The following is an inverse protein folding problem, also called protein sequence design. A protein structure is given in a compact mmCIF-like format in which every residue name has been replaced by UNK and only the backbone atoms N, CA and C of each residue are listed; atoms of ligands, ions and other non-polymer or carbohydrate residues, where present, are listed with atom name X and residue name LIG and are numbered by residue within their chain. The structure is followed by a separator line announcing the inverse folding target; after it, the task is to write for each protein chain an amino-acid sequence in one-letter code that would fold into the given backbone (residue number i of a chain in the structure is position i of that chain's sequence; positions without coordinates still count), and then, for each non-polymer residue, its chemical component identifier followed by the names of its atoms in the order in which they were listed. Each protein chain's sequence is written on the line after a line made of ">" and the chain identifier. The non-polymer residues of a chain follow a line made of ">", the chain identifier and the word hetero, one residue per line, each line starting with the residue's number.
data_IF_412469166088
#
_entry.id   IF_412469166088
#
_cell.length_a   1.000
_cell.length_b   1.000
_cell.length_c   1.000
_cell.angle_alpha   90.00
_cell.angle_beta   90.00
_cell.angle_gamma   90.00
#
_symmetry.space_group_name_H-M   'P 1'
#
loop_
_entity.id
_entity.type
_entity.pdbx_description
1 polymer ?
#
# COMPACT_ATOMS: atom_id res chain seq x y z
N UNK A 1 -18.62 9.99 -34.66
CA UNK A 1 -19.58 11.12 -33.55
C UNK A 1 -18.74 10.87 -31.83
N UNK A 2 -18.28 11.97 -31.63
CA UNK A 2 -17.54 12.24 -30.64
C UNK A 2 -18.89 12.24 -28.93
N UNK A 3 -19.03 10.92 -28.79
CA UNK A 3 -19.78 10.98 -26.84
C UNK A 3 -19.03 11.77 -26.00
N UNK A 4 -19.69 12.75 -26.05
CA UNK A 4 -19.10 13.93 -25.19
C UNK A 4 -19.88 13.78 -23.63
N UNK A 5 -19.14 12.54 -23.20
CA UNK A 5 -20.15 12.25 -21.86
C UNK A 5 -18.61 13.13 -20.96
N UNK A 6 -19.02 14.60 -20.46
CA UNK A 6 -18.28 15.26 -19.20
C UNK A 6 -19.21 14.97 -18.09
N UNK A 7 -19.42 13.76 -18.18
CA UNK A 7 -20.06 13.19 -16.42
C UNK A 7 -19.44 12.19 -16.32
N UNK A 8 -17.98 12.92 -15.02
CA UNK A 8 -17.39 12.07 -14.21
C UNK A 8 -18.40 11.74 -13.36
N UNK A 9 -18.91 10.43 -13.72
CA UNK A 9 -19.72 9.52 -13.05
C UNK A 9 -18.98 9.78 -11.26
N UNK A 10 -20.41 9.86 -10.42
CA UNK A 10 -19.57 9.15 -9.02
C UNK A 10 -19.04 8.32 -8.58
N UNK A 11 -19.01 7.65 -9.16
CA UNK A 11 -17.31 6.42 -9.31
C UNK A 11 -16.37 7.07 -9.29
N UNK A 12 -15.87 7.99 -10.03
CA UNK A 12 -14.40 8.67 -10.22
C UNK A 12 -14.35 9.52 -9.82
N UNK A 13 -14.88 10.79 -8.38
CA UNK A 13 -15.08 11.12 -7.73
C UNK A 13 -14.35 10.61 -6.57
N UNK A 14 -14.92 9.33 -6.30
CA UNK A 14 -14.25 8.52 -5.38
C UNK A 14 -13.09 8.20 -5.53
N UNK A 15 -13.01 8.04 -6.27
CA UNK A 15 -11.12 7.86 -7.14
C UNK A 15 -10.11 8.83 -6.32
N UNK A 16 -10.79 10.18 -6.69
CA UNK A 16 -9.70 11.33 -6.40
C UNK A 16 -10.11 11.58 -4.63
N UNK A 17 -11.26 11.08 -4.24
CA UNK A 17 -11.56 11.30 -2.71
C UNK A 17 -10.83 9.91 -1.54
N UNK A 18 -10.97 8.73 -2.28
CA UNK A 18 -9.86 7.91 -1.84
C UNK A 18 -8.65 8.40 -1.96
N UNK A 19 -7.96 8.79 -2.74
CA UNK A 19 -6.74 9.30 -3.39
C UNK A 19 -6.57 10.37 -2.31
N UNK A 20 -7.39 11.24 -1.60
CA UNK A 20 -7.32 12.15 -0.78
C UNK A 20 -7.35 11.88 0.26
N UNK A 21 -8.17 11.16 0.96
CA UNK A 21 -8.56 10.18 2.06
C UNK A 21 -7.23 9.41 2.83
N UNK A 22 -6.77 8.68 1.80
CA UNK A 22 -5.60 8.58 2.11
C UNK A 22 -3.89 9.04 2.44
N UNK A 23 -4.72 10.71 2.01
CA UNK A 23 -3.55 11.67 2.17
C UNK A 23 -3.76 11.78 3.47
N UNK A 24 -5.04 11.83 4.21
CA UNK A 24 -5.00 12.57 5.69
C UNK A 24 -4.92 11.77 6.43
N UNK A 25 -4.84 10.09 6.03
CA UNK A 25 -4.57 8.90 7.22
C UNK A 25 -3.23 8.75 8.06
N UNK A 26 -2.07 9.30 6.84
CA UNK A 26 -0.67 8.76 7.10
C UNK A 26 -0.28 10.36 7.67
N UNK A 27 -0.12 11.24 9.09
CA UNK A 27 0.40 11.97 9.50
C UNK A 27 0.65 11.99 10.85
N UNK A 28 1.17 10.58 11.35
CA UNK A 28 1.71 10.62 12.62
C UNK A 28 3.44 9.95 12.66
N UNK A 29 3.81 10.52 11.71
CA UNK A 29 5.19 10.56 12.14
C UNK A 29 5.99 9.83 13.48
N UNK A 30 5.55 9.23 13.83
CA UNK A 30 6.69 8.70 15.21
C UNK A 30 8.14 8.64 14.72
N UNK A 31 8.77 9.15 14.98
CA UNK A 31 10.04 9.45 14.88
C UNK A 31 10.60 7.82 15.41
N UNK A 32 11.07 7.14 14.02
CA UNK A 32 11.86 5.30 14.60
C UNK A 32 13.24 5.43 15.62
N UNK A 33 13.38 4.49 15.73
CA UNK A 33 14.93 4.74 16.64
C UNK A 33 16.14 5.19 16.21
N UNK A 34 16.59 5.72 16.28
CA UNK A 34 17.96 5.95 15.81
C UNK A 34 19.04 4.61 15.25
N UNK A 35 19.64 5.11 13.73
CA UNK A 35 20.77 3.68 13.38
C UNK A 35 21.60 2.76 13.88
N UNK A 36 21.92 3.79 14.69
CA UNK A 36 22.51 3.13 16.14
C UNK A 36 22.54 2.37 17.01
N UNK A 37 20.72 2.71 17.29
CA UNK A 37 20.46 1.55 18.25
C UNK A 37 19.94 0.22 17.44
N UNK A 38 19.53 -0.09 16.72
CA UNK A 38 19.22 -1.21 15.80
C UNK A 38 20.68 -1.90 15.67
N UNK A 39 21.90 -1.42 15.49
CA UNK A 39 22.73 -2.66 14.68
C UNK A 39 22.89 -3.35 16.21
N UNK A 40 22.80 -3.43 17.31
CA UNK A 40 22.95 -3.90 18.78
C UNK A 40 22.04 -4.75 18.85
N UNK A 41 20.82 -5.24 18.89
CA UNK A 41 20.22 -5.94 19.07
C UNK A 41 20.38 -7.32 17.93
N UNK A 42 20.07 -8.59 18.27
CA UNK A 42 19.72 -9.85 17.65
C UNK A 42 19.22 -9.32 16.40
N UNK A 43 19.73 -10.11 15.30
CA UNK A 43 19.62 -9.97 13.75
C UNK A 43 17.49 -10.09 13.70
N UNK A 44 17.23 -11.12 14.39
CA UNK A 44 15.54 -11.66 14.26
C UNK A 44 14.80 -10.54 14.73
N UNK A 45 15.42 -9.51 15.55
CA UNK A 45 14.04 -8.54 16.10
C UNK A 45 14.78 -7.31 15.54
N UNK A 46 16.01 -7.53 14.72
CA UNK A 46 16.28 -6.39 13.88
C UNK A 46 15.12 -6.64 12.28
N UNK A 47 15.17 -7.28 11.90
CA UNK A 47 14.06 -8.25 10.59
C UNK A 47 12.89 -7.54 10.85
N UNK A 48 12.62 -8.10 12.54
CA UNK A 48 10.98 -7.37 13.23
C UNK A 48 10.66 -5.97 13.34
N UNK A 49 11.86 -5.27 13.04
CA UNK A 49 11.84 -3.55 13.16
C UNK A 49 11.95 -3.18 11.78
N UNK A 50 12.55 -3.62 10.94
CA UNK A 50 12.33 -3.51 9.62
C UNK A 50 10.89 -3.89 8.65
N UNK A 51 10.26 -4.62 9.44
CA UNK A 51 9.30 -5.41 8.84
C UNK A 51 8.07 -3.90 9.07
N UNK A 52 8.32 -3.98 10.66
CA UNK A 52 6.86 -3.03 11.03
C UNK A 52 7.58 -1.66 10.46
N UNK A 53 8.20 -1.20 10.84
CA UNK A 53 8.69 0.12 9.79
C UNK A 53 8.32 0.02 8.13
N UNK A 54 8.49 -1.35 7.47
CA UNK A 54 7.90 -1.06 6.24
C UNK A 54 6.57 -1.10 5.85
N UNK A 55 5.72 -1.53 7.20
CA UNK A 55 4.18 -1.52 7.35
C UNK A 55 3.77 -0.14 7.85
N UNK A 56 4.29 0.96 8.23
CA UNK A 56 4.17 1.97 8.47
C UNK A 56 4.55 3.45 7.75
N UNK A 57 6.52 3.23 7.25
CA UNK A 57 6.40 4.44 6.70
C UNK A 57 7.64 3.99 5.81
N UNK A 58 7.49 4.73 4.47
CA UNK A 58 8.03 4.35 3.35
C UNK A 58 9.64 5.01 3.75
N UNK A 59 9.24 6.59 4.56
CA UNK A 59 10.36 7.57 4.20
C UNK A 59 11.59 6.43 5.97
N UNK A 60 11.19 6.71 6.44
CA UNK A 60 11.73 5.62 7.57
C UNK A 60 12.98 4.00 6.81
N UNK A 61 11.63 3.10 5.90
CA UNK A 61 11.97 2.40 5.50
C UNK A 61 13.47 2.44 4.69
N UNK A 62 13.30 3.40 3.75
CA UNK A 62 14.60 4.34 3.17
C UNK A 62 15.74 4.75 4.13
N UNK A 63 15.51 5.29 5.39
CA UNK A 63 16.22 5.85 6.06
C UNK A 63 16.92 5.29 6.67
N UNK A 64 16.15 4.08 7.19
CA UNK A 64 16.84 2.07 7.64
C UNK A 64 18.00 2.19 6.64
N UNK A 65 17.37 1.32 5.55
CA UNK A 65 18.49 1.26 4.48
C UNK A 65 19.54 1.82 4.25
N UNK A 66 19.88 3.29 4.01
CA UNK A 66 20.89 4.05 3.75
C UNK A 66 21.82 3.77 5.28
N UNK A 67 21.29 3.36 6.27
CA UNK A 67 21.71 3.59 7.84
C UNK A 67 23.03 2.55 7.78
N UNK A 68 22.86 1.52 7.44
CA UNK A 68 24.21 0.22 7.66
C UNK A 68 23.70 -0.93 6.18
N UNK A 69 24.57 -1.55 6.22
CA UNK A 69 24.73 -2.72 5.55
C UNK A 69 23.82 -3.91 5.71
N UNK A 70 24.02 -4.03 6.91
CA UNK A 70 22.75 -4.92 7.82
C UNK A 70 21.53 -4.30 7.40
N UNK A 71 21.20 -3.15 7.87
CA UNK A 71 20.09 -2.75 7.78
C UNK A 71 19.56 -2.99 6.25
N UNK A 72 20.11 -2.61 4.84
CA UNK A 72 20.00 -2.54 3.86
C UNK A 72 19.67 -4.17 3.44
N UNK A 73 20.52 -5.22 3.97
CA UNK A 73 20.24 -6.46 3.37
C UNK A 73 18.74 -7.08 4.64
N UNK A 74 18.17 -6.72 5.44
CA UNK A 74 16.87 -6.86 6.07
C UNK A 74 16.07 -6.04 5.05
N UNK A 75 16.26 -5.10 4.29
CA UNK A 75 15.40 -4.42 4.41
C UNK A 75 14.95 -4.97 2.74
N UNK A 76 15.70 -5.37 2.22
CA UNK A 76 15.61 -6.41 0.62
C UNK A 76 15.19 -7.83 1.11
N UNK A 77 14.85 -8.04 1.90
CA UNK A 77 14.00 -9.62 2.34
C UNK A 77 12.70 -9.52 1.89
N UNK A 78 12.48 -10.74 1.16
CA UNK A 78 10.86 -10.84 0.52
C UNK A 78 9.75 -10.82 1.43
N UNK A 79 10.31 -10.92 2.84
CA UNK A 79 9.02 -10.97 3.45
C UNK A 79 8.88 -9.29 3.98
N UNK A 80 9.93 -8.32 3.44
CA UNK A 80 9.40 -6.56 4.15
C UNK A 80 8.47 -6.42 2.67
N UNK A 81 8.68 -6.83 1.61
CA UNK A 81 8.05 -6.42 0.84
C UNK A 81 6.24 -7.10 0.98
N UNK A 82 6.23 -8.08 1.74
CA UNK A 82 5.13 -8.83 1.67
C UNK A 82 4.12 -7.65 2.73
N UNK A 83 5.07 -7.23 3.85
CA UNK A 83 4.62 -5.97 4.97
C UNK A 83 3.72 -4.92 4.44
N UNK A 84 5.09 -4.11 3.34
CA UNK A 84 4.82 -2.45 2.69
C UNK A 84 3.58 -2.40 2.39
N UNK A 85 3.65 -1.19 3.04
CA UNK A 85 2.34 -0.44 2.76
C UNK A 85 2.13 0.40 1.95
N UNK A 86 1.79 -0.32 0.37
CA UNK A 86 2.33 0.60 -0.88
C UNK A 86 1.69 1.73 -0.61
N UNK A 87 0.16 2.10 0.25
CA UNK A 87 -0.44 3.60 0.27
C UNK A 87 0.36 4.47 1.23
N UNK A 88 1.90 4.23 1.65
CA UNK A 88 2.48 5.12 2.33
C UNK A 88 3.57 5.87 1.38
N UNK A 89 3.36 5.38 0.41
CA UNK A 89 4.46 5.65 -0.95
C UNK A 89 3.56 7.14 -1.71
N UNK A 90 4.11 8.03 -1.55
CA UNK A 90 3.48 10.05 -2.08
C UNK A 90 3.29 9.09 -3.72
N UNK A 91 2.56 8.75 -3.99
CA UNK A 91 1.36 8.63 -5.44
C UNK A 91 2.05 9.90 -6.48
N UNK A 92 2.37 10.77 -6.04
CA UNK A 92 2.57 12.10 -6.97
C UNK A 92 3.79 12.02 -7.19
N UNK A 93 5.03 10.97 -6.79
CA UNK A 93 6.47 11.05 -7.57
C UNK A 93 6.31 9.52 -8.05
N UNK A 94 6.84 9.49 -9.31
CA UNK A 94 6.98 8.75 -10.21
C UNK A 94 7.09 6.77 -9.83
N UNK A 95 5.96 6.17 -9.79
CA UNK A 95 5.67 5.05 -8.98
C UNK A 95 7.09 4.45 -9.50
N UNK A 96 7.73 3.73 -8.35
CA UNK A 96 8.76 2.67 -8.86
C UNK A 96 7.99 1.27 -9.71
N UNK A 97 8.32 0.82 -10.79
CA UNK A 97 7.02 -0.05 -11.53
C UNK A 97 7.73 -0.95 -10.85
N UNK A 98 9.24 -1.16 -11.18
CA UNK A 98 9.46 -2.27 -10.27
C UNK A 98 9.55 -2.64 -8.72
N UNK A 99 9.50 -1.86 -8.28
CA UNK A 99 8.89 -2.14 -6.74
C UNK A 99 7.40 -2.79 -6.45
N UNK A 100 6.33 -2.32 -7.35
CA UNK A 100 4.97 -2.64 -7.55
C UNK A 100 4.57 -4.41 -8.14
N UNK A 101 5.80 -4.23 -9.23
CA UNK A 101 5.85 -5.80 -9.56
C UNK A 101 6.44 -6.61 -8.48
N UNK A 102 7.57 -6.37 -7.48
CA UNK A 102 7.96 -6.94 -6.70
C UNK A 102 6.52 -7.24 -5.53
N UNK A 103 6.22 -6.04 -5.14
CA UNK A 103 5.42 -6.36 -4.22
C UNK A 103 3.97 -7.22 -4.61
N UNK A 104 3.60 -6.94 -6.08
CA UNK A 104 2.70 -7.91 -6.42
C UNK A 104 3.11 -9.22 -6.42
N UNK A 105 4.41 -9.84 -6.63
CA UNK A 105 4.81 -10.88 -7.14
C UNK A 105 4.70 -11.38 -5.66
N UNK A 106 4.90 -11.22 -4.76
CA UNK A 106 4.89 -11.35 -3.26
C UNK A 106 3.92 -11.65 -2.56
N UNK A 107 2.80 -10.94 -3.38
CA UNK A 107 1.03 -10.91 -3.33
C UNK A 107 1.04 -10.05 -1.74
N UNK A 108 1.71 -9.42 -1.79
CA UNK A 108 1.59 -7.99 -0.58
C UNK A 108 0.00 -7.87 -0.31
N UNK A 109 -0.50 -7.59 0.72
CA UNK A 109 -2.02 -7.24 0.54
C UNK A 109 -2.34 -5.71 0.15
N UNK A 110 -1.44 -4.80 0.89
CA UNK A 110 -1.51 -3.69 0.10
C UNK A 110 -1.61 -3.61 -1.33
N UNK A 111 -1.10 -4.04 -2.28
CA UNK A 111 -0.56 -4.29 -3.88
C UNK A 111 -1.54 -4.87 -4.32
N UNK A 112 -2.65 -5.98 -3.74
CA UNK A 112 -3.49 -6.28 -4.20
C UNK A 112 -4.99 -5.80 -4.01
N UNK A 113 -4.95 -4.78 -3.34
CA UNK A 113 -5.81 -4.06 -2.87
C UNK A 113 -5.98 -3.24 -3.52
N UNK A 114 -4.44 -2.23 -4.23
CA UNK A 114 -5.26 -1.29 -4.98
C UNK A 114 -4.72 -1.69 -6.28
N UNK A 115 -4.22 -2.58 -6.40
CA UNK A 115 -4.60 -3.57 -8.02
C UNK A 115 -6.20 -3.91 -8.11
N UNK A 116 -6.77 -4.41 -7.27
CA UNK A 116 -8.36 -4.29 -7.13
C UNK A 116 -8.81 -3.30 -7.62
N UNK A 117 -8.84 -2.25 -6.21
CA UNK A 117 -9.83 -1.02 -6.76
C UNK A 117 -9.41 0.01 -8.32
N UNK A 118 -8.25 -0.48 -8.73
CA UNK A 118 -7.75 0.08 -10.05
C UNK A 118 -8.25 -0.95 -11.14
N UNK A 119 -9.11 -1.76 -10.82
CA UNK A 119 -9.76 -2.82 -11.80
C UNK A 119 -11.14 -2.94 -11.94
N UNK A 120 -11.54 -2.19 -10.53
CA UNK A 120 -13.38 -2.21 -10.26
C UNK A 120 -13.20 -0.74 -10.89
N UNK A 121 -12.94 0.13 -10.39
CA UNK A 121 -13.46 1.51 -10.38
C UNK A 121 -12.74 2.22 -11.63
N UNK A 122 -11.67 2.10 -12.02
CA UNK A 122 -10.85 2.63 -13.36
C UNK A 122 -10.95 1.77 -14.52
N UNK A 123 -10.90 0.55 -14.48
CA UNK A 123 -11.01 -0.48 -15.88
C UNK A 123 -12.22 -1.27 -16.21
N UNK A 124 -12.95 -1.17 -14.98
CA UNK A 124 -14.31 -1.57 -14.79
C UNK A 124 -14.22 -3.14 -14.95
N UNK A 125 -12.97 -3.71 -14.50
CA UNK A 125 -13.49 -5.06 -14.32
C UNK A 125 -13.78 -5.66 -13.54
N UNK A 126 -14.40 -5.93 -12.97
CA UNK A 126 -15.51 -5.55 -11.73
C UNK A 126 -15.31 -7.18 -11.06
N UNK A 127 -15.18 -8.71 -11.82
CA UNK A 127 -14.83 -9.82 -10.74
C UNK A 127 -13.72 -10.03 -10.42
N UNK A 128 -12.67 -9.56 -11.78
CA UNK A 128 -11.36 -9.65 -11.58
C UNK A 128 -10.86 -8.37 -9.83
N UNK A 129 -11.86 -7.17 -10.33
CA UNK A 129 -11.24 -6.25 -9.07
C UNK A 129 -11.51 -6.88 -7.42
N UNK A 130 -13.07 -7.60 -7.40
CA UNK A 130 -13.28 -8.05 -6.47
C UNK A 130 -12.89 -9.23 -6.00
N UNK A 131 -12.13 -10.16 -6.71
CA UNK A 131 -11.28 -11.09 -6.60
C UNK A 131 -9.92 -10.68 -5.91
N UNK A 132 -9.59 -9.41 -6.47
CA UNK A 132 -7.77 -9.42 -5.84
C UNK A 132 -8.51 -8.57 -4.34
N UNK A 133 -9.29 -7.99 -3.87
CA UNK A 133 -9.73 -7.27 -3.04
C UNK A 133 -10.07 -8.42 -1.60
N UNK A 134 -11.00 -9.18 -2.12
CA UNK A 134 -11.25 -10.50 -1.62
C UNK A 134 -9.55 -11.42 -0.89
N UNK A 135 -8.11 -11.10 -1.98
CA UNK A 135 -7.39 -11.51 -1.46
C UNK A 135 -6.49 -10.88 -0.78
N UNK A 136 -7.23 -9.63 -1.07
CA UNK A 136 -6.54 -8.81 0.22
C UNK A 136 -6.84 -8.89 1.90
N UNK A 137 -8.44 -8.88 1.33
CA UNK A 137 -9.09 -9.48 2.57
C UNK A 137 -8.38 -10.40 3.70
N UNK A 138 -8.76 -11.21 2.76
CA UNK A 138 -8.39 -12.73 3.75
C UNK A 138 -6.70 -12.87 3.86
N UNK A 139 -6.03 -11.97 3.42
CA UNK A 139 -4.55 -11.60 4.29
C UNK A 139 -4.59 -10.63 5.22
N UNK A 140 -5.73 -10.33 5.37
CA UNK A 140 -5.69 -9.36 6.78
C UNK A 140 -5.85 -7.90 6.28
N UNK A 141 -5.70 -7.10 5.74
CA UNK A 141 -5.40 -6.07 5.00
C UNK A 141 -6.63 -5.35 5.70
N UNK A 142 -6.74 -4.08 6.24
CA UNK A 142 -7.90 -3.73 7.25
C UNK A 142 -8.36 -2.92 6.26
N UNK A 143 -7.92 -2.37 5.35
CA UNK A 143 -8.23 -0.72 4.39
C UNK A 143 -9.63 -1.73 3.10
N UNK A 144 -9.14 -2.93 2.95
CA UNK A 144 -10.41 -3.61 2.62
C UNK A 144 -11.73 -3.69 2.78
N UNK A 145 -12.32 -3.94 4.04
CA UNK A 145 -13.18 -3.87 5.43
C UNK A 145 -14.07 -2.18 5.18
N UNK A 146 -13.25 -1.50 4.72
CA UNK A 146 -14.23 -0.23 4.62
C UNK A 146 -14.41 0.04 3.34
N UNK A 147 -13.45 -0.12 2.16
CA UNK A 147 -13.65 -0.09 0.78
C UNK A 147 -14.95 -0.94 0.44
N UNK A 148 -15.08 -2.10 1.28
CA UNK A 148 -16.62 -2.84 0.90
C UNK A 148 -17.70 -2.88 1.40
N UNK A 149 -17.51 -2.01 2.66
CA UNK A 149 -18.97 -1.42 3.32
C UNK A 149 -19.38 0.10 2.56
N UNK A 150 -18.30 0.40 1.79
CA UNK A 150 -18.55 1.77 0.82
C UNK A 150 -18.99 1.57 -0.10
N UNK A 151 -18.51 0.87 -1.05
CA UNK A 151 -18.88 -0.37 -2.08
C UNK A 151 -20.64 -0.71 -2.09
N UNK A 152 -20.96 -1.38 -0.91
CA UNK A 152 -22.17 -2.05 -0.61
C UNK A 152 -23.16 -0.87 -0.64
N UNK A 153 -22.71 -0.26 0.28
CA UNK A 153 -23.78 1.60 0.48
C UNK A 153 -23.83 1.88 -0.84
N UNK A 154 -22.96 2.61 -1.98
CA UNK A 154 -23.12 2.90 -2.92
C UNK A 154 -24.12 2.37 -4.08
N UNK A 155 -23.52 1.05 -4.44
CA UNK A 155 -24.03 0.25 -5.44
C UNK A 155 -25.78 -0.46 -5.00
N UNK A 156 -25.96 -0.71 -3.57
CA UNK A 156 -26.91 -1.26 -2.95
C UNK A 156 -27.48 -1.24 -2.14
N UNK A 157 -27.34 0.21 -1.51
CA UNK A 157 -28.09 0.93 -0.29
C UNK A 157 -28.89 1.66 -1.35
#
# INVERSE_FOLDING_TARGET
>A
MPIKDDNMCNRCFWIKEVGLFFRTWTFTSTKFPSASMCSALPEEIQALVVERVARNSFQDLYGLRASSRSMKALAERRRVYHFFDVLSIPWRLNMPSELLKTCYAERNPSTLYITGVQFFFSFNIQEEGLSLMKLAADAGYERVVYTHAMTRAIFWG
#
